data_IF_842043853361
#
_entry.id   IF_842043853361
#
_cell.length_a   1.000
_cell.length_b   1.000
_cell.length_c   1.000
_cell.angle_alpha   90.00
_cell.angle_beta   90.00
_cell.angle_gamma   90.00
#
_symmetry.space_group_name_H-M   'P 1'
#
loop_
_entity.id
_entity.type
_entity.pdbx_description
1 polymer ?
#
# COMPACT_ATOMS: atom_id res chain seq x y z
N UNK A 1 7.49 -37.43 12.82
CA UNK A 1 6.85 -36.07 12.74
C UNK A 1 5.92 -34.79 13.21
N UNK A 2 6.98 -33.81 14.45
CA UNK A 2 6.15 -33.13 15.29
C UNK A 2 5.77 -31.90 14.86
N UNK A 3 4.15 -31.98 14.26
CA UNK A 3 3.37 -30.88 13.98
C UNK A 3 3.34 -30.17 15.23
N UNK A 4 4.34 -28.86 15.67
CA UNK A 4 3.88 -27.85 16.32
C UNK A 4 2.84 -27.59 15.92
N UNK A 5 1.83 -27.94 15.56
CA UNK A 5 0.25 -26.63 15.33
C UNK A 5 0.66 -25.88 16.57
N UNK A 6 1.18 -24.74 15.91
CA UNK A 6 1.26 -23.46 17.27
C UNK A 6 -0.27 -23.12 17.24
N UNK A 7 -1.34 -22.87 18.36
CA UNK A 7 -2.85 -23.32 18.81
C UNK A 7 -3.25 -22.24 17.48
N UNK A 8 -4.61 -22.96 17.06
CA UNK A 8 -5.45 -22.10 16.17
C UNK A 8 -6.09 -20.79 16.82
N UNK A 9 -6.01 -20.11 18.33
CA UNK A 9 -5.98 -19.00 18.45
C UNK A 9 -4.93 -18.27 18.06
N UNK A 10 -3.78 -18.17 18.16
CA UNK A 10 -2.68 -17.43 17.34
C UNK A 10 -2.72 -17.30 16.05
N UNK A 11 -3.46 -17.69 15.94
CA UNK A 11 -3.65 -17.40 13.98
C UNK A 11 -4.18 -15.97 13.63
N UNK A 12 -4.93 -15.92 14.61
CA UNK A 12 -5.89 -14.95 13.93
C UNK A 12 -5.71 -13.76 14.77
N UNK A 13 -4.38 -13.86 16.07
CA UNK A 13 -3.76 -12.71 16.52
C UNK A 13 -2.90 -12.04 15.96
N UNK A 14 -2.28 -13.07 14.62
CA UNK A 14 -1.52 -12.53 13.75
C UNK A 14 -1.54 -11.95 12.93
N UNK A 15 -2.78 -11.57 12.51
CA UNK A 15 -3.60 -11.78 11.29
C UNK A 15 -3.65 -9.54 11.46
N UNK A 16 -4.20 -9.54 12.29
CA UNK A 16 -4.92 -8.47 12.91
C UNK A 16 -3.63 -7.45 12.81
N UNK A 17 -2.36 -8.03 13.38
CA UNK A 17 -0.85 -7.32 13.44
C UNK A 17 0.31 -7.34 11.78
N UNK A 18 -0.56 -8.10 11.06
CA UNK A 18 0.43 -8.33 9.76
C UNK A 18 0.69 -7.20 9.14
N UNK A 19 1.82 -6.65 8.76
CA UNK A 19 2.39 -5.43 7.94
C UNK A 19 2.17 -5.71 6.30
N UNK A 20 1.60 -6.85 5.86
CA UNK A 20 0.81 -7.38 4.69
C UNK A 20 0.18 -8.86 4.61
N UNK A 21 0.32 -9.08 2.88
CA UNK A 21 -0.01 -10.47 2.92
C UNK A 21 0.39 -10.82 1.46
N UNK A 22 0.34 -12.54 1.16
CA UNK A 22 0.63 -12.85 -0.31
C UNK A 22 -0.29 -13.88 -0.08
N UNK A 23 -0.68 -13.92 -1.44
CA UNK A 23 -1.30 -14.96 -2.14
C UNK A 23 -0.28 -16.16 -2.88
N UNK A 24 -1.08 -17.31 -2.44
CA UNK A 24 -0.56 -18.01 -3.12
C UNK A 24 -1.26 -18.25 -4.56
N UNK A 25 -0.29 -18.39 -5.91
CA UNK A 25 -0.76 -18.82 -7.35
C UNK A 25 -1.81 -19.80 -7.08
N UNK A 26 -2.61 -19.69 -8.18
CA UNK A 26 -3.66 -20.26 -8.07
C UNK A 26 -3.37 -21.99 -8.81
N UNK A 27 -2.12 -21.82 -9.21
CA UNK A 27 -1.28 -23.41 -9.68
C UNK A 27 -1.40 -24.01 -8.05
N UNK A 28 -1.39 -23.50 -7.35
CA UNK A 28 -0.89 -24.15 -5.94
C UNK A 28 -2.12 -25.32 -5.87
N UNK A 29 -1.88 -26.71 -5.50
CA UNK A 29 -2.66 -27.41 -5.31
C UNK A 29 -3.80 -27.32 -4.16
N UNK A 30 -3.22 -26.81 -2.89
CA UNK A 30 -3.44 -25.90 -1.85
C UNK A 30 -3.47 -24.16 -1.90
N UNK A 31 -5.07 -23.97 -1.95
CA UNK A 31 -4.78 -22.18 -1.42
C UNK A 31 -4.65 -21.80 -0.49
N UNK A 32 -3.86 -20.48 -0.29
CA UNK A 32 -3.74 -19.98 1.44
C UNK A 32 -3.38 -18.68 1.00
N UNK A 33 -3.44 -18.36 1.93
CA UNK A 33 -3.42 -16.25 2.39
C UNK A 33 -1.96 -16.55 3.17
N UNK A 34 -1.00 -15.75 2.90
CA UNK A 34 0.44 -16.00 3.75
C UNK A 34 0.51 -14.57 4.54
N UNK A 35 0.52 -14.57 5.87
CA UNK A 35 0.51 -13.05 6.17
C UNK A 35 1.65 -12.79 6.85
N UNK A 36 2.50 -11.67 6.49
CA UNK A 36 3.77 -11.50 7.03
C UNK A 36 3.68 -10.38 8.07
N UNK A 37 4.16 -10.82 9.67
CA UNK A 37 4.10 -10.14 10.70
C UNK A 37 4.71 -8.71 10.51
N UNK A 38 4.78 -8.08 11.44
CA UNK A 38 6.00 -6.63 11.12
C UNK A 38 7.54 -7.34 11.49
N UNK A 39 7.49 -8.28 12.56
CA UNK A 39 8.40 -8.79 12.99
C UNK A 39 9.26 -10.13 11.74
N UNK A 40 8.32 -10.06 10.37
CA UNK A 40 9.10 -10.56 9.31
C UNK A 40 8.74 -12.41 9.56
N UNK A 41 7.58 -12.58 10.34
CA UNK A 41 7.20 -13.94 9.94
C UNK A 41 6.02 -14.37 9.77
N UNK A 42 6.31 -15.23 8.55
CA UNK A 42 5.27 -15.91 7.92
C UNK A 42 4.71 -16.80 8.35
N UNK A 43 3.23 -16.46 8.23
CA UNK A 43 1.78 -17.16 8.72
C UNK A 43 0.41 -17.69 8.01
N UNK A 44 0.66 -19.15 7.67
CA UNK A 44 -0.16 -19.30 6.25
C UNK A 44 -1.38 -19.38 7.24
N UNK A 45 -2.64 -19.12 6.35
CA UNK A 45 -3.96 -18.71 6.78
C UNK A 45 -4.78 -19.27 5.30
N UNK A 46 -6.22 -20.09 6.50
CA UNK A 46 -7.08 -20.75 5.14
C UNK A 46 -7.85 -19.27 4.52
N UNK A 47 -7.80 -19.79 3.43
CA UNK A 47 -8.65 -18.43 2.19
C UNK A 47 -10.09 -18.16 2.49
N UNK A 48 -10.25 -19.43 2.97
CA UNK A 48 -12.38 -19.59 3.15
C UNK A 48 -12.90 -18.72 4.44
N UNK A 49 -11.24 -18.20 5.41
CA UNK A 49 -12.29 -17.89 6.51
C UNK A 49 -12.32 -16.59 6.55
N UNK A 50 -13.58 -16.39 7.28
CA UNK A 50 -14.25 -15.09 7.13
C UNK A 50 -12.68 -13.90 7.37
N UNK A 51 -12.42 -14.14 8.69
CA UNK A 51 -11.64 -13.46 9.84
C UNK A 51 -10.71 -12.83 8.60
N UNK A 52 -9.71 -13.84 7.91
CA UNK A 52 -8.67 -13.75 7.01
C UNK A 52 -9.30 -12.87 5.78
N UNK A 53 -10.15 -13.48 5.45
CA UNK A 53 -10.74 -12.43 4.50
C UNK A 53 -10.75 -10.70 4.64
N UNK A 54 -11.28 -10.49 5.82
CA UNK A 54 -11.35 -9.49 6.57
C UNK A 54 -10.48 -8.83 6.72
N UNK A 55 -9.12 -9.53 7.42
CA UNK A 55 -7.98 -8.95 7.50
C UNK A 55 -7.41 -8.69 6.30
N UNK A 56 -7.56 -9.07 5.20
CA UNK A 56 -6.69 -8.89 3.78
C UNK A 56 -7.42 -7.68 2.81
N UNK A 57 -8.83 -7.78 3.51
CA UNK A 57 -8.68 -6.38 3.01
C UNK A 57 -9.02 -4.56 3.71
N UNK A 58 -8.46 -5.10 4.59
CA UNK A 58 -8.18 -3.59 5.57
C UNK A 58 -6.93 -4.11 5.30
N UNK A 59 -5.79 -4.89 5.02
CA UNK A 59 -4.58 -4.50 4.71
C UNK A 59 -4.56 -4.25 3.41
N UNK A 60 -5.09 -4.42 2.27
CA UNK A 60 -5.33 -3.79 0.97
C UNK A 60 -6.09 -2.69 1.63
N UNK A 61 -6.39 -1.53 2.15
CA UNK A 61 -7.47 -0.44 1.93
C UNK A 61 -6.21 0.26 2.65
N UNK A 62 -5.32 -0.19 3.49
CA UNK A 62 -4.22 0.28 4.05
C UNK A 62 -2.84 1.04 2.99
N UNK A 63 -2.60 -0.76 2.14
CA UNK A 63 -2.04 0.36 1.26
C UNK A 63 -2.12 1.18 0.09
N UNK A 64 -3.62 0.78 -0.41
CA UNK A 64 -3.85 1.88 -1.24
C UNK A 64 -3.96 3.59 -0.18
N UNK A 65 -4.47 3.34 0.89
CA UNK A 65 -4.54 4.66 1.62
C UNK A 65 -2.74 5.38 1.26
N UNK A 66 -1.98 4.28 1.99
CA UNK A 66 -0.81 5.26 1.65
C UNK A 66 0.02 4.99 0.71
N UNK A 67 -0.26 4.96 -0.53
CA UNK A 67 -0.29 4.96 -2.33
C UNK A 67 -0.90 6.21 -2.58
N UNK A 68 -2.27 6.26 -2.41
CA UNK A 68 -2.71 7.69 -2.44
C UNK A 68 -2.14 9.00 -2.05
N UNK A 69 -1.75 8.64 -0.68
CA UNK A 69 -0.60 9.49 0.50
C UNK A 69 0.42 9.97 -0.44
N UNK A 70 1.15 8.95 -0.97
CA UNK A 70 2.51 9.27 -1.84
C UNK A 70 2.17 10.13 -3.00
N UNK A 71 1.26 9.47 -3.89
CA UNK A 71 0.16 10.67 -4.64
C UNK A 71 0.46 12.02 -4.33
N UNK A 72 -0.45 12.24 -3.53
CA UNK A 72 -0.82 13.74 -2.68
C UNK A 72 0.63 14.21 -2.67
N UNK A 73 1.54 13.65 -2.01
CA UNK A 73 2.97 14.47 -1.57
C UNK A 73 2.91 14.88 -2.79
N UNK A 74 3.42 13.77 -3.75
CA UNK A 74 3.80 14.20 -5.17
C UNK A 74 3.05 15.51 -5.74
N UNK A 75 1.90 15.67 -5.98
CA UNK A 75 0.88 16.69 -6.51
C UNK A 75 1.02 17.89 -5.80
N UNK A 76 1.08 18.08 -4.12
CA UNK A 76 1.56 18.67 -3.49
C UNK A 76 3.17 19.40 -4.07
N UNK A 77 4.27 18.58 -4.12
CA UNK A 77 5.54 18.87 -4.60
C UNK A 77 5.33 19.87 -6.18
N UNK A 78 4.80 19.12 -6.76
CA UNK A 78 3.94 19.92 -8.13
C UNK A 78 3.66 21.12 -8.04
N UNK A 79 2.76 21.19 -7.15
CA UNK A 79 2.07 22.59 -6.84
C UNK A 79 3.07 23.68 -6.27
N UNK A 80 3.51 23.12 -5.62
CA UNK A 80 4.68 23.96 -4.99
C UNK A 80 6.27 24.14 -5.91
N UNK A 81 6.21 23.67 -7.30
CA UNK A 81 7.12 24.06 -7.95
C UNK A 81 7.56 25.47 -8.28
N UNK A 82 8.65 26.11 -8.98
CA UNK A 82 9.17 27.15 -8.40
C UNK A 82 8.31 28.30 -8.33
N UNK A 83 8.25 29.38 -7.68
CA UNK A 83 8.07 30.50 -7.90
C UNK A 83 8.42 31.51 -9.27
N UNK A 84 7.22 31.77 -10.58
CA UNK A 84 7.09 31.37 -11.94
C UNK A 84 8.26 32.63 -11.92
N UNK A 85 9.38 31.95 -12.64
CA UNK A 85 10.63 33.41 -12.71
C UNK A 85 9.61 34.76 -13.15
N UNK A 86 10.01 35.64 -12.15
CA UNK A 86 9.52 36.65 -12.58
C UNK A 86 9.67 36.86 -13.78
N UNK A 87 8.78 36.58 -14.77
CA UNK A 87 8.73 37.52 -16.16
C UNK A 87 8.23 38.59 -16.22
N UNK A 88 9.45 39.49 -16.05
CA UNK A 88 9.45 40.79 -16.37
C UNK A 88 8.93 41.28 -17.67
N UNK A 89 7.80 41.58 -17.81
CA UNK A 89 6.86 42.18 -19.27
C UNK A 89 8.04 43.13 -19.94
N UNK A 90 8.64 41.89 -20.67
CA UNK A 90 9.65 42.22 -21.82
C UNK A 90 8.76 43.38 -22.75
N UNK A 91 8.57 44.46 -22.40
CA UNK A 91 7.95 45.80 -23.11
C UNK A 91 7.96 45.14 -24.59
N UNK A 92 6.66 44.85 -25.48
CA UNK A 92 7.77 44.85 -27.17
C UNK A 92 7.38 46.08 -27.52
N UNK A 93 8.81 46.12 -28.34
CA UNK A 93 9.38 47.17 -28.86
C UNK A 93 8.40 48.09 -29.70
N UNK A 94 7.37 47.07 -30.20
CA UNK A 94 6.43 47.73 -31.38
C UNK A 94 5.41 48.45 -30.95
N UNK A 95 5.42 49.21 -29.37
CA UNK A 95 4.65 50.15 -28.95
C UNK A 95 4.89 51.33 -29.33
N UNK A 96 6.38 51.89 -30.56
CA UNK A 96 6.47 53.14 -30.76
C UNK A 96 6.40 53.77 -32.22
N UNK A 97 5.60 53.13 -33.17
CA UNK A 97 4.98 54.04 -34.12
C UNK A 97 3.31 53.99 -33.81
N UNK A 98 3.01 55.32 -33.52
CA UNK A 98 2.15 56.50 -33.80
C UNK A 98 2.47 57.27 -33.71
#
# INVERSE_FOLDING_TARGET
>A
MKTSIAALPFLILAAQAARGYIDTSSACPQPAVIFVTKKGQHVCADPNNERVQKCKSELRLGSAVEDLRSLLLERGRLERGPSAPSLLPHSPHWRALA
#
